data_IF_912933563727
#
_entry.id   IF_912933563727
#
_cell.length_a   1.000
_cell.length_b   1.000
_cell.length_c   1.000
_cell.angle_alpha   90.00
_cell.angle_beta   90.00
_cell.angle_gamma   90.00
#
_symmetry.space_group_name_H-M   'P 1'
#
loop_
_entity.id
_entity.type
_entity.pdbx_description
1 polymer ?
#
# COMPACT_ATOMS: atom_id res chain seq x y z
N UNK A 1 16.43 -0.01 22.16
CA UNK A 1 16.30 -1.07 20.90
C UNK A 1 16.88 -1.30 19.53
N UNK A 2 18.04 -1.13 19.19
CA UNK A 2 18.13 -0.37 17.83
C UNK A 2 17.55 -1.14 16.37
N UNK A 3 16.99 -0.55 15.83
CA UNK A 3 16.37 -1.34 14.64
C UNK A 3 16.83 -0.52 13.14
N UNK A 4 17.62 -1.20 12.31
CA UNK A 4 17.55 -0.83 10.74
C UNK A 4 16.33 -1.15 10.43
N UNK A 5 15.82 -0.10 9.42
CA UNK A 5 14.79 -0.14 8.32
C UNK A 5 15.33 -0.09 6.91
N UNK A 6 14.89 -0.99 6.22
CA UNK A 6 15.35 -0.91 4.82
C UNK A 6 14.51 -0.85 4.11
N UNK A 7 14.47 0.74 3.26
CA UNK A 7 13.21 0.72 2.16
C UNK A 7 13.74 0.95 0.61
N UNK A 8 12.67 -0.01 -0.16
CA UNK A 8 13.55 0.02 -1.32
C UNK A 8 13.23 1.01 -2.15
N UNK A 9 12.80 2.56 -1.69
CA UNK A 9 12.32 3.84 -2.13
C UNK A 9 12.65 5.18 -0.77
N UNK A 10 13.16 5.79 -1.39
CA UNK A 10 13.08 7.30 -0.36
C UNK A 10 11.41 7.26 -0.03
N UNK A 11 11.53 7.63 1.23
CA UNK A 11 10.46 8.11 2.07
C UNK A 11 9.70 9.39 1.97
N UNK A 12 9.33 10.17 0.96
CA UNK A 12 9.01 11.75 0.45
C UNK A 12 7.83 12.06 0.80
N UNK A 13 7.87 13.06 1.90
CA UNK A 13 6.88 13.65 2.16
C UNK A 13 5.83 13.80 1.11
N UNK A 14 5.49 14.63 0.18
CA UNK A 14 4.47 14.66 -1.02
C UNK A 14 4.82 13.35 -1.83
N UNK A 15 5.19 12.00 -1.66
CA UNK A 15 6.07 10.75 -2.04
C UNK A 15 4.57 10.40 -2.47
N UNK A 16 4.29 9.06 -3.36
CA UNK A 16 3.22 8.33 -3.18
C UNK A 16 2.96 7.67 -2.01
N UNK A 17 1.96 6.70 -1.67
CA UNK A 17 0.89 6.16 -0.80
C UNK A 17 1.90 5.21 0.20
N UNK A 18 2.62 4.59 -0.65
CA UNK A 18 3.40 4.00 0.30
C UNK A 18 4.46 4.58 0.76
N UNK A 19 5.06 5.85 0.34
CA UNK A 19 5.98 6.48 1.42
C UNK A 19 5.56 7.41 2.30
N UNK A 20 4.30 7.58 2.36
CA UNK A 20 3.31 8.02 3.32
C UNK A 20 3.10 7.13 4.82
N UNK A 21 3.11 5.75 4.36
CA UNK A 21 2.63 4.63 5.02
C UNK A 21 4.12 4.64 5.57
N UNK A 22 5.38 4.50 5.07
CA UNK A 22 6.48 4.26 5.41
C UNK A 22 7.16 5.12 6.58
N UNK A 23 6.40 7.05 5.98
CA UNK A 23 6.60 7.72 7.48
C UNK A 23 6.10 7.57 8.38
N UNK A 24 4.64 7.18 8.53
CA UNK A 24 3.81 6.86 9.43
C UNK A 24 4.12 5.61 10.59
N UNK A 25 4.83 4.72 9.73
CA UNK A 25 5.57 3.61 10.66
C UNK A 25 6.92 4.33 11.44
N UNK A 26 7.73 5.00 10.33
CA UNK A 26 9.11 5.44 11.63
C UNK A 26 8.30 6.27 12.37
N UNK A 27 7.80 7.22 12.61
CA UNK A 27 7.42 8.13 13.22
C UNK A 27 6.67 7.43 15.00
N UNK A 28 5.87 6.33 13.95
CA UNK A 28 5.14 5.41 15.41
C UNK A 28 6.47 4.72 15.93
N UNK A 29 7.02 3.97 15.33
CA UNK A 29 8.38 3.48 15.73
C UNK A 29 9.11 4.13 16.64
N UNK A 30 9.86 5.32 16.41
CA UNK A 30 10.55 6.52 17.27
C UNK A 30 9.82 6.99 18.01
N UNK A 31 8.28 6.97 17.92
CA UNK A 31 7.18 7.63 18.91
C UNK A 31 7.85 6.23 20.25
N UNK A 32 7.44 5.50 19.92
CA UNK A 32 7.62 3.97 21.08
C UNK A 32 9.31 4.16 21.74
N UNK A 33 10.36 5.30 21.49
CA UNK A 33 11.77 5.07 21.91
C UNK A 33 12.71 4.13 21.38
N UNK A 34 11.87 3.68 20.13
CA UNK A 34 13.02 2.79 19.27
C UNK A 34 14.14 3.39 18.41
N UNK A 35 15.32 3.07 18.74
CA UNK A 35 16.69 3.73 17.63
C UNK A 35 16.58 2.88 16.50
N UNK A 36 16.38 3.88 15.56
CA UNK A 36 16.12 3.70 14.16
C UNK A 36 17.13 4.04 13.54
N UNK A 37 17.31 3.42 13.05
CA UNK A 37 18.40 3.64 11.25
C UNK A 37 17.79 3.54 10.53
N UNK A 38 17.46 4.73 9.37
CA UNK A 38 16.54 4.06 8.07
C UNK A 38 17.80 4.04 7.15
N UNK A 39 17.38 3.26 6.00
CA UNK A 39 18.14 3.56 4.99
C UNK A 39 17.55 3.27 3.63
N UNK A 40 17.30 3.82 2.94
CA UNK A 40 16.60 3.71 1.33
C UNK A 40 17.14 3.97 0.33
N UNK A 41 16.96 2.86 -0.27
CA UNK A 41 17.22 2.95 -1.93
C UNK A 41 16.94 3.96 -2.72
N UNK A 42 17.59 5.09 -3.42
CA UNK A 42 16.99 5.51 -4.14
C UNK A 42 17.97 5.13 -5.90
N UNK A 43 16.76 4.84 -6.55
CA UNK A 43 17.54 4.30 -8.02
C UNK A 43 17.16 5.44 -8.56
N UNK A 44 18.50 6.23 -9.12
CA UNK A 44 18.93 7.18 -9.99
C UNK A 44 18.71 6.66 -11.37
N UNK A 45 17.99 7.04 -12.04
CA UNK A 45 17.81 7.27 -13.74
C UNK A 45 18.46 8.53 -14.04
N UNK A 46 19.78 8.33 -14.70
CA UNK A 46 20.64 9.56 -14.86
C UNK A 46 19.49 10.92 -15.84
N UNK A 47 18.44 10.77 -15.68
CA UNK A 47 17.91 11.25 -16.35
C UNK A 47 16.27 12.03 -15.59
N UNK A 48 16.97 11.65 -14.23
CA UNK A 48 15.84 12.13 -13.13
C UNK A 48 16.40 12.72 -11.81
N UNK A 49 17.14 14.00 -12.27
CA UNK A 49 17.18 15.29 -10.98
C UNK A 49 17.04 14.56 -9.74
N UNK A 50 17.56 14.48 -8.48
CA UNK A 50 17.29 13.93 -7.35
C UNK A 50 15.34 13.44 -6.61
N UNK A 51 15.53 12.54 -5.45
CA UNK A 51 14.13 12.60 -5.25
C UNK A 51 13.26 13.91 -5.59
N UNK A 52 12.13 14.13 -5.71
CA UNK A 52 10.94 14.97 -6.33
C UNK A 52 9.90 15.07 -5.11
N UNK A 53 10.98 16.09 -4.14
CA UNK A 53 10.03 16.13 -3.00
C UNK A 53 10.89 15.89 -1.53
N UNK A 54 10.50 16.64 -0.40
CA UNK A 54 11.24 16.34 0.56
C UNK A 54 11.26 15.14 1.58
N UNK A 55 12.39 15.05 2.29
CA UNK A 55 12.63 14.00 2.99
C UNK A 55 12.08 14.39 4.48
N UNK A 56 11.20 13.71 5.54
CA UNK A 56 11.28 14.18 6.82
C UNK A 56 12.70 14.73 7.15
N UNK A 57 12.46 15.47 8.17
CA UNK A 57 13.62 15.99 8.24
C UNK A 57 13.33 15.68 9.98
N UNK A 58 12.54 14.88 10.61
CA UNK A 58 12.31 14.46 12.14
C UNK A 58 13.31 13.16 11.93
N UNK A 59 13.52 12.42 11.33
CA UNK A 59 13.51 11.23 10.83
C UNK A 59 14.99 11.03 10.11
N UNK A 60 15.90 10.31 10.83
CA UNK A 60 17.13 9.67 10.47
C UNK A 60 17.46 8.34 9.42
N UNK A 61 17.29 9.54 8.19
CA UNK A 61 16.94 8.43 6.81
C UNK A 61 18.51 8.94 6.23
N UNK A 62 18.94 8.05 5.68
CA UNK A 62 20.55 7.81 5.04
C UNK A 62 19.91 7.54 3.30
N UNK A 63 19.59 8.12 2.31
CA UNK A 63 19.75 7.82 0.99
C UNK A 63 20.72 7.33 0.57
N UNK A 64 20.70 6.34 -0.19
CA UNK A 64 21.92 5.29 -0.76
C UNK A 64 21.10 5.55 -2.20
N UNK A 65 22.77 6.71 -3.22
CA UNK A 65 21.76 6.18 -4.50
C UNK A 65 22.00 5.05 -5.29
N UNK A 66 21.16 3.90 -5.56
CA UNK A 66 21.76 3.24 -6.55
C UNK A 66 21.27 3.69 -8.08
N UNK A 67 22.73 3.39 -8.75
CA UNK A 67 22.85 3.62 -10.09
C UNK A 67 22.09 2.32 -10.78
N UNK A 68 20.93 3.01 -11.62
CA UNK A 68 20.29 2.07 -12.53
C UNK A 68 21.27 1.81 -13.63
N UNK A 69 21.81 0.76 -13.59
CA UNK A 69 23.01 0.63 -14.60
C UNK A 69 21.97 0.44 -16.51
N UNK A 70 22.18 1.37 -17.04
CA UNK A 70 21.81 1.76 -18.66
C UNK A 70 22.14 0.69 -19.81
N UNK A 71 23.06 0.30 -19.38
CA UNK A 71 23.55 -1.50 -20.16
C UNK A 71 22.41 -2.13 -20.86
N UNK A 72 22.17 -2.79 -21.99
CA UNK A 72 21.47 -3.52 -22.42
C UNK A 72 21.15 -4.77 -21.88
N UNK A 73 22.16 -5.62 -20.94
CA UNK A 73 22.42 -6.41 -20.34
C UNK A 73 21.14 -6.53 -19.06
N UNK A 74 21.49 -5.31 -17.93
CA UNK A 74 20.59 -4.92 -17.07
C UNK A 74 19.16 -4.06 -17.47
N UNK A 75 18.54 -3.72 -18.85
CA UNK A 75 17.31 -4.15 -19.42
C UNK A 75 16.95 -5.43 -19.07
N UNK A 76 17.52 -6.56 -19.93
CA UNK A 76 17.48 -7.19 -19.98
C UNK A 76 17.00 -8.17 -18.51
N UNK A 77 18.06 -7.77 -17.37
CA UNK A 77 17.94 -8.52 -16.02
C UNK A 77 16.44 -8.43 -15.13
N UNK A 78 16.26 -6.68 -15.67
CA UNK A 78 15.00 -6.10 -14.97
C UNK A 78 13.72 -6.54 -15.64
N UNK A 79 13.90 -6.94 -16.76
CA UNK A 79 12.81 -7.53 -17.44
C UNK A 79 12.62 -9.43 -17.05
N UNK A 80 14.13 -9.60 -16.87
CA UNK A 80 14.12 -11.00 -16.30
C UNK A 80 13.98 -11.61 -15.12
N UNK A 81 14.65 -10.80 -14.11
CA UNK A 81 14.81 -10.64 -12.86
C UNK A 81 14.35 -9.56 -11.90
N UNK A 82 13.21 -8.77 -12.45
CA UNK A 82 12.74 -7.91 -11.51
C UNK A 82 13.41 -7.91 -10.27
N UNK A 83 12.82 -8.89 -9.39
CA UNK A 83 13.60 -9.35 -8.21
C UNK A 83 15.06 -8.49 -7.21
N UNK A 84 15.87 -8.85 -8.68
CA UNK A 84 17.24 -8.83 -8.19
C UNK A 84 18.18 -7.24 -8.48
N UNK A 85 17.09 -6.10 -8.42
CA UNK A 85 17.71 -5.24 -8.92
C UNK A 85 18.55 -4.83 -7.99
N UNK A 86 17.92 -4.24 -6.69
CA UNK A 86 18.94 -4.47 -5.46
C UNK A 86 20.13 -5.16 -5.10
N UNK A 87 19.87 -6.53 -5.23
CA UNK A 87 20.79 -7.59 -4.91
C UNK A 87 22.27 -7.20 -6.08
N UNK A 88 22.37 -6.43 -7.07
CA UNK A 88 23.49 -6.26 -7.41
C UNK A 88 24.17 -4.76 -7.48
N UNK A 89 23.68 -3.78 -6.83
CA UNK A 89 24.23 -2.54 -6.53
C UNK A 89 25.17 -2.38 -4.70
N UNK A 90 25.34 -1.59 -4.85
CA UNK A 90 26.63 -0.89 -3.84
C UNK A 90 25.91 -0.73 -2.48
N UNK A 91 24.10 -1.00 -3.16
CA UNK A 91 22.79 -1.00 -1.40
C UNK A 91 23.51 -2.01 -0.52
N UNK A 92 23.71 -3.69 -1.17
CA UNK A 92 24.13 -4.50 -0.66
C UNK A 92 25.03 -4.13 0.58
N UNK A 93 26.06 -3.42 0.44
CA UNK A 93 27.28 -3.18 1.00
C UNK A 93 26.86 -2.51 2.85
N UNK A 94 26.22 -1.25 1.86
CA UNK A 94 25.79 -0.53 2.96
C UNK A 94 24.63 -1.19 4.25
N UNK A 95 23.46 -2.01 3.55
CA UNK A 95 22.64 -3.18 4.18
C UNK A 95 23.73 -3.76 4.83
N UNK A 96 24.55 -4.53 5.08
CA UNK A 96 25.75 -5.62 5.79
C UNK A 96 26.18 -4.55 7.12
N UNK A 97 26.85 -3.13 6.55
CA UNK A 97 27.42 -2.53 7.40
C UNK A 97 26.47 -1.97 8.82
N UNK A 98 25.17 -1.45 8.14
CA UNK A 98 24.59 -0.95 8.85
C UNK A 98 23.94 -2.47 10.04
N UNK A 99 23.75 -2.91 9.21
CA UNK A 99 23.09 -4.52 9.78
C UNK A 99 24.03 -4.68 10.95
N UNK A 100 25.40 -5.01 11.19
CA UNK A 100 25.90 -4.93 12.00
C UNK A 100 25.79 -4.53 13.71
N UNK A 101 25.49 -3.39 13.59
CA UNK A 101 24.99 -2.37 14.69
C UNK A 101 23.61 -3.00 15.45
N UNK A 102 22.24 -2.97 14.69
CA UNK A 102 21.31 -3.59 14.72
C UNK A 102 20.72 -4.87 15.76
N UNK A 103 19.79 -4.40 16.63
CA UNK A 103 19.41 -5.72 17.21
C UNK A 103 18.18 -6.24 16.28
N UNK A 104 17.76 -5.57 15.55
CA UNK A 104 16.99 -6.10 14.42
C UNK A 104 16.67 -5.28 12.71
N UNK A 105 16.71 -5.80 11.95
CA UNK A 105 16.88 -5.35 10.76
C UNK A 105 15.46 -5.48 10.24
N UNK A 106 14.46 -4.46 9.40
CA UNK A 106 13.50 -4.76 8.85
C UNK A 106 13.42 -4.26 7.63
N UNK A 107 13.46 -5.36 6.63
CA UNK A 107 12.89 -5.05 4.95
C UNK A 107 11.45 -4.65 4.57
N UNK A 108 11.14 -3.77 4.30
CA UNK A 108 10.24 -2.78 3.92
C UNK A 108 10.12 -3.31 2.49
N UNK A 109 9.02 -4.17 2.20
CA UNK A 109 8.52 -4.82 0.71
C UNK A 109 9.31 -5.79 0.24
N UNK A 110 8.84 -6.97 -0.39
CA UNK A 110 9.52 -7.69 -1.04
C UNK A 110 10.86 -7.36 -1.51
N UNK A 111 10.63 -6.32 -2.39
CA UNK A 111 12.13 -5.67 -3.40
C UNK A 111 12.93 -5.62 -2.23
N UNK A 112 12.64 -4.68 -0.84
CA UNK A 112 14.19 -5.00 -0.09
C UNK A 112 14.42 -6.56 0.51
N UNK A 113 13.74 -6.83 0.78
CA UNK A 113 13.78 -8.43 1.67
C UNK A 113 14.04 -9.54 0.68
N UNK A 114 14.98 -8.96 -0.44
CA UNK A 114 15.58 -10.37 -1.54
C UNK A 114 16.91 -10.10 -0.80
N UNK A 115 17.39 -9.00 0.15
CA UNK A 115 18.59 -8.75 0.77
C UNK A 115 18.45 -9.71 1.84
N UNK A 116 17.56 -10.31 2.30
CA UNK A 116 17.39 -10.84 3.71
C UNK A 116 18.42 -12.15 3.96
N UNK A 117 19.46 -12.45 2.82
CA UNK A 117 20.40 -13.61 3.12
C UNK A 117 21.71 -12.46 3.64
N UNK A 118 21.65 -11.47 3.26
CA UNK A 118 23.01 -11.12 3.73
C UNK A 118 22.89 -10.56 4.93
N UNK A 119 22.56 -10.58 6.17
CA UNK A 119 22.18 -9.95 7.25
C UNK A 119 22.37 -11.26 8.40
N UNK A 120 23.41 -10.95 9.13
CA UNK A 120 23.23 -12.42 10.34
C UNK A 120 22.41 -11.86 11.69
N UNK A 121 21.74 -10.85 11.54
CA UNK A 121 20.71 -10.12 12.32
C UNK A 121 19.65 -10.82 12.47
N UNK A 122 18.79 -10.64 13.89
CA UNK A 122 17.32 -11.38 13.45
C UNK A 122 16.22 -10.08 12.31
N UNK A 123 15.75 -10.81 11.29
CA UNK A 123 15.27 -9.99 10.23
C UNK A 123 13.72 -10.01 10.08
N UNK A 124 13.08 -9.32 9.75
CA UNK A 124 11.66 -9.31 9.11
C UNK A 124 10.83 -8.75 7.94
N UNK A 125 10.08 -9.50 7.15
CA UNK A 125 10.04 -9.16 5.74
C UNK A 125 8.63 -8.49 6.15
N UNK A 126 8.26 -7.20 5.40
CA UNK A 126 7.50 -6.74 5.70
C UNK A 126 6.32 -7.70 4.41
N UNK A 127 5.33 -8.01 3.77
CA UNK A 127 4.83 -8.12 2.72
C UNK A 127 3.32 -7.47 2.81
N UNK A 128 3.42 -6.70 2.14
CA UNK A 128 1.75 -6.16 1.66
C UNK A 128 1.15 -6.92 1.03
N UNK A 129 1.52 -7.46 -0.28
CA UNK A 129 0.41 -8.04 -1.30
C UNK A 129 1.21 -9.59 -1.43
N UNK A 130 0.06 -10.03 -2.08
CA UNK A 130 0.81 -11.39 -2.56
C UNK A 130 0.27 -11.76 -4.56
N UNK A 131 1.57 -11.92 -4.72
CA UNK A 131 1.55 -12.35 -6.56
C UNK A 131 0.25 -12.95 -7.11
N UNK A 132 0.17 -13.76 -6.20
CA UNK A 132 -0.74 -14.53 -6.95
C UNK A 132 -2.20 -14.38 -6.60
N UNK A 133 -2.96 -13.18 -5.73
CA UNK A 133 -4.24 -12.70 -5.71
C UNK A 133 -4.41 -11.31 -6.41
N UNK A 134 -3.25 -10.39 -6.44
CA UNK A 134 -2.81 -9.51 -7.59
C UNK A 134 -2.57 -9.62 -9.04
N UNK A 135 -1.81 -10.67 -8.82
CA UNK A 135 -2.59 -10.76 -10.95
C UNK A 135 -2.67 -12.15 -11.68
N UNK A 136 -3.01 -12.02 -11.83
CA UNK A 136 -3.25 -13.02 -13.46
C UNK A 136 -1.83 -13.51 -13.20
N UNK A 137 -1.69 -14.94 -13.63
CA UNK A 137 0.05 -15.70 -13.79
C UNK A 137 -0.41 -16.31 -15.27
N UNK A 138 -0.43 -15.20 -16.83
CA UNK A 138 -0.37 -15.44 -17.91
C UNK A 138 0.55 -16.60 -18.26
N UNK A 139 0.76 -16.71 -19.65
CA UNK A 139 1.53 -17.73 -20.40
C UNK A 139 2.98 -17.41 -20.33
N UNK A 140 3.78 -18.18 -20.14
CA UNK A 140 5.57 -17.83 -19.45
C UNK A 140 6.24 -17.08 -20.91
N UNK A 141 5.15 -17.43 -22.27
CA UNK A 141 5.81 -16.27 -23.59
C UNK A 141 5.32 -15.20 -23.47
N UNK A 142 4.12 -14.63 -22.80
CA UNK A 142 4.04 -13.13 -22.74
C UNK A 142 5.46 -12.15 -21.36
N UNK A 143 4.88 -11.09 -22.02
CA UNK A 143 5.64 -10.59 -20.90
C UNK A 143 5.33 -10.27 -19.80
N UNK A 144 3.80 -10.02 -19.28
CA UNK A 144 3.69 -10.36 -18.11
C UNK A 144 3.52 -11.53 -17.26
N UNK A 145 3.48 -12.66 -17.96
CA UNK A 145 3.40 -14.12 -17.49
C UNK A 145 4.76 -14.28 -17.01
N UNK A 146 5.79 -13.94 -17.62
CA UNK A 146 7.07 -14.35 -17.59
C UNK A 146 7.13 -12.93 -15.90
N UNK A 147 7.08 -11.92 -16.09
CA UNK A 147 7.29 -10.93 -14.63
C UNK A 147 6.34 -11.60 -13.56
N UNK A 148 5.40 -12.15 -13.74
CA UNK A 148 4.77 -12.94 -12.46
C UNK A 148 5.07 -14.03 -11.97
N UNK A 149 5.89 -14.60 -12.78
CA UNK A 149 6.36 -16.30 -12.58
C UNK A 149 7.97 -15.72 -11.70
N UNK A 150 8.52 -14.39 -12.17
CA UNK A 150 9.41 -13.93 -11.40
C UNK A 150 9.59 -13.56 -10.11
N UNK A 151 8.35 -12.93 -10.08
CA UNK A 151 7.64 -12.13 -8.71
C UNK A 151 7.46 -13.43 -8.05
N UNK A 152 6.50 -14.38 -8.15
CA UNK A 152 6.07 -15.69 -7.80
C UNK A 152 7.29 -16.81 -7.03
N UNK A 153 8.91 -16.72 -8.49
CA UNK A 153 9.53 -17.14 -7.26
C UNK A 153 10.61 -16.49 -6.68
N UNK A 154 10.74 -15.07 -5.97
CA UNK A 154 11.05 -14.13 -5.58
C UNK A 154 10.70 -14.17 -4.01
N UNK A 155 9.10 -14.41 -4.51
CA UNK A 155 8.03 -14.66 -3.08
C UNK A 155 9.21 -16.08 -2.20
N UNK A 156 8.72 -17.07 -3.38
CA UNK A 156 8.82 -18.42 -2.39
C UNK A 156 10.75 -18.19 -2.14
N UNK A 157 11.29 -17.84 -2.56
CA UNK A 157 13.02 -17.54 -2.24
C UNK A 157 12.99 -16.94 -0.83
N UNK A 158 12.32 -16.30 -0.70
CA UNK A 158 11.71 -14.74 0.23
C UNK A 158 10.95 -15.64 1.78
N UNK A 159 10.39 -16.46 1.38
CA UNK A 159 9.58 -16.84 2.32
C UNK A 159 10.00 -18.00 2.46
N UNK A 160 10.84 -18.40 2.01
CA UNK A 160 11.68 -19.91 2.85
C UNK A 160 12.67 -19.37 3.69
N UNK A 161 13.10 -18.09 2.74
CA UNK A 161 14.31 -17.50 4.24
C UNK A 161 13.88 -16.82 5.37
N UNK A 162 12.66 -16.16 5.06
CA UNK A 162 12.25 -15.42 6.25
C UNK A 162 11.79 -16.30 7.55
N UNK A 163 11.98 -15.85 8.57
CA UNK A 163 11.68 -16.79 9.98
C UNK A 163 10.33 -15.59 10.36
N UNK A 164 10.13 -14.51 10.32
CA UNK A 164 9.41 -13.43 11.06
C UNK A 164 8.88 -12.62 9.39
N UNK A 165 7.65 -12.63 9.62
CA UNK A 165 6.70 -12.38 8.45
C UNK A 165 5.71 -11.41 9.19
N UNK A 166 5.66 -9.88 8.23
CA UNK A 166 4.85 -9.13 8.80
C UNK A 166 3.68 -8.67 7.81
N UNK A 167 2.75 -8.90 7.86
CA UNK A 167 1.92 -8.33 7.02
C UNK A 167 0.79 -7.20 7.63
N UNK A 168 -0.38 -6.58 6.68
CA UNK A 168 -1.18 -5.71 7.11
C UNK A 168 -2.59 -6.30 6.92
N UNK A 169 -2.78 -7.79 6.58
CA UNK A 169 -4.35 -8.27 7.12
C UNK A 169 -4.11 -9.43 7.04
N UNK A 170 -5.30 -10.44 7.99
CA UNK A 170 -5.69 -11.54 8.29
C UNK A 170 -5.41 -12.39 6.98
N UNK A 171 -6.15 -11.54 5.73
CA UNK A 171 -6.53 -12.31 4.34
C UNK A 171 -5.31 -12.74 3.98
N UNK A 172 -3.83 -11.78 3.70
CA UNK A 172 -2.83 -12.19 3.75
C UNK A 172 -2.14 -13.09 4.03
N UNK A 173 -2.50 -12.92 6.07
CA UNK A 173 -1.89 -13.83 6.79
C UNK A 173 -2.06 -15.02 6.40
N UNK A 174 -3.23 -15.45 6.58
CA UNK A 174 -3.71 -16.89 6.10
C UNK A 174 -3.39 -17.78 5.34
N UNK A 175 -3.21 -17.30 4.18
CA UNK A 175 -2.75 -17.83 2.56
C UNK A 175 -0.79 -17.98 3.40
N UNK A 176 -0.45 -16.93 3.89
CA UNK A 176 0.95 -17.03 3.98
C UNK A 176 1.63 -17.86 4.63
N UNK A 177 0.67 -18.03 6.01
CA UNK A 177 0.86 -19.11 7.18
C UNK A 177 1.14 -20.86 6.48
N UNK A 178 0.30 -21.11 5.79
CA UNK A 178 0.38 -22.51 4.50
C UNK A 178 1.76 -22.09 3.45
N UNK A 179 1.89 -21.00 2.92
CA UNK A 179 3.43 -21.25 2.03
C UNK A 179 4.19 -21.26 2.91
N UNK A 180 4.45 -20.58 4.07
CA UNK A 180 5.72 -20.35 5.08
C UNK A 180 5.65 -20.47 6.88
N UNK A 181 5.20 -22.48 6.70
CA UNK A 181 4.72 -22.84 8.09
C UNK A 181 5.86 -22.59 9.32
N UNK A 182 6.95 -22.51 8.73
CA UNK A 182 8.02 -22.25 9.42
C UNK A 182 8.38 -20.93 10.29
N UNK A 183 7.40 -19.78 9.22
CA UNK A 183 7.33 -18.25 9.55
C UNK A 183 6.85 -17.63 10.76
N UNK A 184 6.92 -17.14 11.60
CA UNK A 184 6.03 -16.69 12.57
C UNK A 184 5.70 -15.11 11.84
N UNK A 185 4.38 -15.10 11.62
CA UNK A 185 3.49 -13.99 10.45
C UNK A 185 2.87 -13.44 11.52
N UNK A 186 3.07 -11.97 12.02
CA UNK A 186 2.43 -10.57 12.43
C UNK A 186 1.65 -10.26 11.56
N UNK A 187 0.07 -10.04 11.81
CA UNK A 187 -0.16 -8.36 11.84
C UNK A 187 -0.50 -7.45 12.15
N UNK A 188 -0.04 -6.63 10.97
CA UNK A 188 -0.15 -4.97 11.64
C UNK A 188 -0.79 -4.20 10.88
N UNK A 189 -1.64 -3.40 11.36
CA UNK A 189 -2.10 -2.32 10.52
C UNK A 189 -1.25 -1.27 9.82
N UNK A 190 -2.04 -0.67 8.98
CA UNK A 190 -0.51 0.19 7.86
C UNK A 190 -0.71 1.95 8.45
N UNK A 191 -0.19 1.89 8.61
CA UNK A 191 -0.22 3.95 9.75
C UNK A 191 -0.11 4.49 8.72
N UNK A 192 -0.81 5.93 8.85
CA UNK A 192 -0.34 6.95 8.34
C UNK A 192 -0.45 8.01 9.26
N UNK A 193 0.27 9.20 8.70
CA UNK A 193 0.91 10.12 10.12
C UNK A 193 -0.71 10.76 9.90
N UNK A 194 -1.17 11.39 10.95
CA UNK A 194 -2.93 12.10 11.10
C UNK A 194 -2.26 13.87 10.55
N UNK A 195 -1.02 13.88 10.50
CA UNK A 195 -0.80 15.98 10.41
C UNK A 195 -0.60 15.93 9.12
N UNK A 196 -1.09 14.76 8.06
CA UNK A 196 -0.80 14.70 6.69
C UNK A 196 -2.41 14.92 6.43
N UNK A 197 -3.49 14.41 6.72
CA UNK A 197 -4.52 13.54 6.98
C UNK A 197 -5.54 14.87 7.55
N UNK A 198 -5.63 15.88 7.64
CA UNK A 198 -6.31 16.25 8.57
C UNK A 198 -7.97 16.79 7.95
N UNK A 199 -9.11 16.16 8.88
CA UNK A 199 -10.69 16.28 7.91
C UNK A 199 -10.90 17.05 8.28
N UNK A 200 -12.06 17.08 6.51
CA UNK A 200 -12.29 18.59 5.75
C UNK A 200 -13.86 18.29 6.75
N UNK A 201 -14.37 19.67 7.06
CA UNK A 201 -15.81 19.30 7.58
C UNK A 201 -16.62 18.97 5.42
N UNK A 202 -17.69 17.86 6.34
CA UNK A 202 -18.27 17.18 4.91
C UNK A 202 -18.91 18.37 3.99
N UNK A 203 -18.62 17.94 2.60
CA UNK A 203 -19.40 18.89 1.56
C UNK A 203 -20.18 18.34 1.83
N UNK A 204 -21.26 19.74 1.11
CA UNK A 204 -22.71 19.59 1.00
C UNK A 204 -22.69 18.91 -0.35
N UNK A 205 -21.93 18.84 -1.03
CA UNK A 205 -22.26 18.17 -2.62
C UNK A 205 -21.81 16.96 -2.50
N UNK A 206 -23.33 16.05 -3.39
CA UNK A 206 -23.45 14.34 -3.36
C UNK A 206 -22.69 14.02 -4.42
N UNK A 207 -21.06 13.73 -3.87
CA UNK A 207 -19.73 13.65 -4.95
C UNK A 207 -19.37 12.19 -4.79
N UNK A 208 -19.23 11.16 -5.36
CA UNK A 208 -18.69 10.24 -4.95
C UNK A 208 -17.32 9.53 -5.78
N UNK A 209 -16.58 9.00 -5.70
CA UNK A 209 -15.29 8.83 -6.25
C UNK A 209 -14.65 8.25 -6.08
N UNK A 210 -13.49 7.63 -7.31
CA UNK A 210 -12.53 6.79 -6.52
C UNK A 210 -11.30 7.38 -7.25
N UNK A 211 -10.05 7.06 -6.68
CA UNK A 211 -8.68 7.33 -6.99
C UNK A 211 -7.73 6.28 -7.20
N UNK A 212 -7.04 5.52 -8.37
CA UNK A 212 -6.34 5.05 -7.96
C UNK A 212 -5.38 4.71 -8.90
N UNK A 213 -4.10 3.61 -9.39
CA UNK A 213 -3.32 3.50 -10.37
C UNK A 213 -3.86 2.64 -10.98
N UNK A 214 -4.49 3.02 -12.26
CA UNK A 214 -5.20 2.18 -13.53
C UNK A 214 -3.97 0.90 -13.75
N UNK A 215 -2.65 1.13 -13.81
CA UNK A 215 -2.15 0.26 -13.86
C UNK A 215 -2.19 -1.27 -13.41
N UNK A 216 -2.42 -0.55 -11.85
CA UNK A 216 -2.44 -1.92 -11.31
C UNK A 216 -4.36 -2.90 -11.67
N UNK A 217 -4.18 -4.21 -12.13
CA UNK A 217 -5.16 -4.64 -11.99
C UNK A 217 -6.31 -5.14 -11.75
N UNK A 218 -6.06 -4.61 -10.45
CA UNK A 218 -7.63 -5.09 -9.70
C UNK A 218 -8.25 -3.81 -9.56
N UNK A 219 -7.63 -2.13 -9.69
CA UNK A 219 -8.22 -0.89 -9.80
C UNK A 219 -9.02 -0.74 -11.10
N UNK A 220 -8.14 -1.63 -12.56
CA UNK A 220 -8.89 -1.30 -13.80
C UNK A 220 -10.09 -2.42 -13.66
N UNK A 221 -10.24 -3.22 -12.64
CA UNK A 221 -11.48 -3.96 -12.90
C UNK A 221 -12.12 -3.56 -11.64
N UNK A 222 -11.50 -2.59 -10.69
CA UNK A 222 -12.62 -1.97 -9.77
C UNK A 222 -13.56 -0.89 -10.86
N UNK A 223 -12.98 -0.39 -11.63
CA UNK A 223 -13.13 0.72 -12.77
C UNK A 223 -14.19 0.32 -13.50
N UNK A 224 -14.15 -1.12 -14.00
CA UNK A 224 -14.94 -1.15 -15.39
C UNK A 224 -16.23 -1.92 -14.82
N UNK A 225 -16.14 -2.39 -13.09
CA UNK A 225 -17.42 -2.93 -12.66
C UNK A 225 -18.32 -1.56 -12.19
N UNK A 226 -17.40 -0.23 -11.62
CA UNK A 226 -18.07 0.64 -11.15
C UNK A 226 -19.19 1.24 -12.18
N UNK A 227 -18.11 1.13 -13.56
CA UNK A 227 -19.23 1.95 -14.63
C UNK A 227 -19.87 1.38 -15.86
N UNK A 228 -20.33 -0.36 -15.41
CA UNK A 228 -20.42 -1.41 -16.42
C UNK A 228 -21.62 -1.66 -15.64
N UNK A 229 -21.80 -1.96 -14.07
CA UNK A 229 -22.47 -2.34 -13.02
C UNK A 229 -22.95 -1.62 -11.89
N UNK A 230 -22.07 -0.83 -11.19
CA UNK A 230 -22.40 -0.15 -10.24
C UNK A 230 -23.19 1.21 -10.44
N UNK A 231 -22.58 2.09 -10.92
CA UNK A 231 -23.13 3.83 -10.99
C UNK A 231 -24.29 4.06 -12.31
N UNK A 232 -24.19 3.10 -12.85
CA UNK A 232 -25.90 3.14 -13.74
C UNK A 232 -26.98 2.54 -12.94
N UNK A 233 -27.01 2.13 -12.11
CA UNK A 233 -27.87 2.12 -10.85
C UNK A 233 -28.25 2.96 -9.53
N UNK A 234 -26.96 3.38 -9.86
CA UNK A 234 -27.10 4.95 -8.94
C UNK A 234 -27.52 5.88 -9.44
N UNK A 235 -27.43 6.41 -11.05
CA UNK A 235 -28.07 7.09 -11.57
C UNK A 235 -29.57 6.94 -11.87
N UNK A 236 -30.00 5.96 -12.18
CA UNK A 236 -31.57 5.63 -11.97
C UNK A 236 -32.33 6.18 -11.10
N UNK A 237 -31.87 6.34 -9.65
CA UNK A 237 -32.15 6.42 -8.51
C UNK A 237 -31.80 8.39 -8.05
N UNK A 238 -30.70 8.44 -8.37
CA UNK A 238 -30.28 10.12 -8.33
C UNK A 238 -29.45 10.43 -10.02
N UNK A 239 -30.36 10.55 -10.75
CA UNK A 239 -29.55 11.16 -11.77
C UNK A 239 -28.88 12.92 -12.59
N UNK A 240 -28.97 12.93 -10.88
CA UNK A 240 -28.17 14.18 -11.01
C UNK A 240 -26.96 14.21 -10.38
N UNK A 241 -26.67 12.89 -9.31
CA UNK A 241 -25.71 12.20 -9.16
C UNK A 241 -24.00 12.48 -9.72
N UNK A 242 -22.72 12.88 -9.33
CA UNK A 242 -21.75 13.34 -9.59
C UNK A 242 -20.77 12.09 -9.25
N UNK A 243 -19.99 11.31 -10.41
CA UNK A 243 -18.32 10.69 -9.89
C UNK A 243 -17.30 10.76 -10.85
N UNK A 244 -16.47 11.39 -9.55
CA UNK A 244 -14.99 11.94 -9.95
C UNK A 244 -13.85 10.32 -10.15
N UNK A 245 -13.09 10.00 -10.77
CA UNK A 245 -12.30 9.61 -11.25
C UNK A 245 -10.87 10.05 -11.47
N UNK A 246 -10.14 9.70 -10.62
CA UNK A 246 -8.77 9.82 -10.38
C UNK A 246 -7.13 9.08 -10.59
N UNK A 247 -6.74 9.87 -11.00
CA UNK A 247 -5.22 8.64 -10.29
C UNK A 247 -4.50 8.67 -12.00
N UNK A 248 -3.29 8.00 -11.88
CA UNK A 248 -2.14 7.42 -12.94
C UNK A 248 -3.27 6.18 -13.73
N UNK A 249 -3.17 6.90 -15.00
CA UNK A 249 -3.33 6.36 -16.30
C UNK A 249 -4.96 5.91 -16.07
N UNK A 250 -5.85 6.83 -15.33
CA UNK A 250 -7.39 6.94 -15.32
C UNK A 250 -7.38 8.35 -16.65
N UNK A 251 -7.01 8.68 -17.29
CA UNK A 251 -7.55 9.29 -18.70
C UNK A 251 -8.80 8.75 -19.37
N UNK A 252 -10.08 9.34 -19.48
CA UNK A 252 -10.79 8.82 -20.68
C UNK A 252 -10.38 7.72 -21.78
N UNK A 253 -9.28 8.30 -22.31
CA UNK A 253 -8.83 7.39 -23.72
C UNK A 253 -8.12 6.04 -23.05
N UNK A 254 -7.92 6.04 -21.84
CA UNK A 254 -6.93 4.58 -21.45
C UNK A 254 -8.29 3.24 -21.37
N UNK A 255 -9.60 4.18 -21.46
CA UNK A 255 -10.49 2.98 -21.46
C UNK A 255 -11.69 3.29 -22.37
N UNK A 256 -11.35 2.66 -23.43
CA UNK A 256 -12.15 3.40 -24.88
C UNK A 256 -13.72 2.58 -25.21
N UNK A 257 -13.51 1.39 -24.21
CA UNK A 257 -14.36 0.45 -24.21
C UNK A 257 -15.46 0.54 -23.60
N UNK A 258 -15.75 1.49 -22.10
CA UNK A 258 -16.25 1.77 -21.33
C UNK A 258 -17.37 2.89 -21.38
N UNK A 259 -18.57 2.80 -20.91
CA UNK A 259 -19.78 3.79 -21.18
C UNK A 259 -19.24 4.74 -20.95
N UNK A 260 -19.57 6.21 -21.41
CA UNK A 260 -20.22 7.51 -21.36
C UNK A 260 -21.46 7.66 -20.46
N UNK A 261 -21.11 7.73 -19.35
CA UNK A 261 -22.55 8.16 -18.53
C UNK A 261 -22.51 8.99 -18.15
N UNK A 262 -23.87 9.95 -18.26
CA UNK A 262 -24.12 11.15 -16.98
C UNK A 262 -22.87 11.67 -15.91
N UNK A 263 -22.45 12.70 -15.66
CA UNK A 263 -21.97 12.94 -14.35
C UNK A 263 -20.94 12.04 -14.26
N UNK A 264 -19.88 11.13 -14.67
CA UNK A 264 -18.68 11.16 -14.84
C UNK A 264 -18.15 11.80 -15.24
N UNK A 265 -17.09 12.29 -14.48
CA UNK A 265 -15.99 12.80 -14.97
C UNK A 265 -14.35 12.16 -14.76
N UNK A 266 -13.70 12.00 -15.35
CA UNK A 266 -12.04 11.68 -15.69
C UNK A 266 -10.95 12.57 -15.63
N UNK A 267 -10.70 12.99 -13.90
CA UNK A 267 -9.41 13.93 -13.77
C UNK A 267 -7.76 13.31 -14.09
N UNK A 268 -7.94 12.50 -14.54
CA UNK A 268 -6.61 11.90 -14.65
C UNK A 268 -5.86 11.60 -13.59
N UNK A 269 -4.36 11.81 -13.68
CA UNK A 269 -3.62 11.99 -12.55
C UNK A 269 -3.64 13.74 -12.01
N UNK A 270 -4.14 13.34 -10.72
CA UNK A 270 -4.19 14.63 -9.92
C UNK A 270 -2.89 14.92 -8.84
N UNK A 271 -2.56 16.48 -8.69
CA UNK A 271 -1.35 16.53 -8.41
C UNK A 271 -1.17 15.46 -6.73
N UNK A 272 -2.54 16.17 -5.95
CA UNK A 272 -2.54 15.55 -4.62
C UNK A 272 -4.31 14.65 -4.70
N UNK A 273 -3.68 13.26 -4.13
CA UNK A 273 -4.74 12.26 -3.70
C UNK A 273 -5.89 12.56 -2.25
N UNK A 274 -4.97 13.42 -1.46
CA UNK A 274 -5.54 13.88 -0.46
C UNK A 274 -6.66 15.11 -1.07
N UNK A 275 -6.22 16.10 -1.66
CA UNK A 275 -7.06 17.24 -1.73
C UNK A 275 -8.04 16.54 -3.13
N UNK A 276 -8.08 15.25 -3.91
CA UNK A 276 -9.24 15.22 -4.44
C UNK A 276 -9.89 14.31 -3.39
N UNK A 277 -9.48 13.41 -2.49
CA UNK A 277 -9.92 12.83 -1.53
C UNK A 277 -11.03 13.69 -0.65
N UNK A 278 -11.01 14.86 -0.46
CA UNK A 278 -11.56 15.73 -0.08
C UNK A 278 -12.49 16.55 -1.05
N UNK A 279 -12.92 16.54 -2.02
CA UNK A 279 -13.85 16.54 -3.16
C UNK A 279 -14.60 15.33 -2.90
N UNK A 280 -14.77 14.36 -2.45
CA UNK A 280 -15.46 13.50 -2.34
C UNK A 280 -16.87 13.57 -0.63
N UNK A 281 -17.92 13.27 -1.77
CA UNK A 281 -18.95 13.12 -0.15
C UNK A 281 -18.84 11.71 0.36
N UNK A 282 -18.71 10.21 -1.21
CA UNK A 282 -18.30 9.03 -0.62
C UNK A 282 -17.11 8.51 -1.48
N UNK A 283 -16.66 7.21 -1.24
CA UNK A 283 -15.17 6.99 -1.44
C UNK A 283 -16.03 5.66 -2.12
N UNK A 284 -15.93 5.42 -3.44
CA UNK A 284 -17.28 4.36 -3.88
C UNK A 284 -15.93 3.65 -4.57
N UNK A 285 -15.62 2.38 -3.83
CA UNK A 285 -14.33 1.23 -4.71
C UNK A 285 -14.66 -0.20 -4.49
N UNK A 286 -15.42 -0.88 -5.62
CA UNK A 286 -16.10 -1.89 -6.10
C UNK A 286 -15.14 -2.80 -5.94
N UNK A 287 -14.23 -2.94 -5.44
CA UNK A 287 -12.84 -3.83 -5.69
C UNK A 287 -13.55 -5.29 -6.10
N UNK A 288 -12.95 -6.26 -6.80
CA UNK A 288 -13.52 -7.49 -7.10
C UNK A 288 -12.65 -8.59 -6.74
N UNK A 289 -11.28 -7.86 -6.61
CA UNK A 289 -10.10 -8.85 -6.17
C UNK A 289 -8.77 -8.21 -5.57
N UNK A 290 -8.24 -8.56 -5.19
CA UNK A 290 -7.18 -7.53 -4.49
C UNK A 290 -6.26 -8.05 -3.07
N UNK A 291 -5.27 -7.90 -2.72
CA UNK A 291 -4.32 -8.38 -1.48
C UNK A 291 -3.62 -7.30 -0.87
N UNK A 292 -3.64 -7.28 0.62
CA UNK A 292 -3.24 -6.57 1.57
C UNK A 292 -4.06 -5.18 1.40
N UNK A 293 -4.04 -3.96 2.72
CA UNK A 293 -4.77 -2.71 3.08
C UNK A 293 -4.57 -2.21 1.59
N UNK A 294 -5.88 -1.46 1.46
CA UNK A 294 -5.73 -0.79 0.20
C UNK A 294 -5.64 0.63 0.31
N UNK A 295 -4.43 1.54 0.39
CA UNK A 295 -3.86 2.39 1.17
C UNK A 295 -5.06 3.83 0.75
N UNK A 296 -5.76 4.13 -0.44
CA UNK A 296 -7.08 4.61 -1.07
C UNK A 296 -7.37 4.94 -0.15
N UNK A 297 -7.83 3.83 0.41
CA UNK A 297 -9.41 3.15 1.31
C UNK A 297 -8.88 3.87 2.64
N UNK A 298 -7.99 3.53 3.08
CA UNK A 298 -6.82 3.99 4.56
C UNK A 298 -7.07 5.34 4.48
N UNK A 299 -6.39 6.22 3.29
CA UNK A 299 -6.24 7.80 2.70
C UNK A 299 -7.92 8.59 3.30
N UNK A 300 -8.95 7.73 2.92
CA UNK A 300 -10.42 8.35 2.72
C UNK A 300 -10.57 7.80 4.39
N UNK A 301 -10.19 6.72 5.19
CA UNK A 301 -10.63 6.87 6.61
C UNK A 301 -9.95 7.43 7.18
N UNK A 302 -8.72 7.98 7.35
CA UNK A 302 -7.93 9.50 7.94
C UNK A 302 -8.73 10.83 7.45
N UNK A 303 -8.97 10.85 6.42
CA UNK A 303 -9.66 12.06 6.57
C UNK A 303 -11.28 12.16 6.07
N UNK A 304 -11.65 10.72 7.02
CA UNK A 304 -13.28 11.03 7.41
C UNK A 304 -14.18 11.12 6.22
N UNK A 305 -13.73 10.53 4.91
CA UNK A 305 -14.43 10.16 4.08
C UNK A 305 -15.11 8.53 3.69
N UNK A 306 -16.76 9.08 4.04
CA UNK A 306 -17.44 7.77 4.12
C UNK A 306 -17.11 6.64 2.99
N UNK A 307 -16.75 5.69 3.51
CA UNK A 307 -16.35 4.24 2.50
C UNK A 307 -17.63 3.44 1.83
N UNK A 308 -17.91 3.66 0.34
CA UNK A 308 -18.53 2.22 0.26
C UNK A 308 -17.35 1.33 -0.40
N UNK A 309 -17.61 -0.39 -0.28
CA UNK A 309 -16.52 -1.16 -0.79
C UNK A 309 -17.23 -2.30 -0.86
N UNK A 310 -16.02 -3.07 -1.10
CA UNK A 310 -16.13 -4.83 -0.78
C UNK A 310 -15.40 -5.07 0.03
N UNK A 311 -15.43 -6.64 0.69
CA UNK A 311 -14.48 -7.44 1.34
C UNK A 311 -13.28 -6.82 1.11
N UNK A 312 -12.79 -7.19 -0.22
CA UNK A 312 -11.44 -7.27 -0.77
C UNK A 312 -10.92 -5.61 -0.35
N UNK A 313 -12.00 -4.16 -0.72
CA UNK A 313 -11.38 -2.96 -1.03
C UNK A 313 -11.29 -2.71 1.07
N UNK A 314 -12.12 -3.56 2.10
CA UNK A 314 -11.84 -3.25 3.27
C UNK A 314 -10.71 -3.78 3.93
N UNK A 315 -9.98 -4.57 2.83
CA UNK A 315 -9.09 -5.77 4.03
C UNK A 315 -7.71 -4.92 4.40
N UNK A 316 -8.07 -5.32 5.85
CA UNK A 316 -6.90 -4.21 6.80
C UNK A 316 -7.40 -2.98 7.36
N UNK A 317 -8.54 -2.67 7.46
CA UNK A 317 -9.20 -1.15 7.38
C UNK A 317 -10.04 -1.34 8.94
N UNK A 318 -10.46 -2.73 9.28
CA UNK A 318 -11.27 -2.75 10.20
C UNK A 318 -12.74 -3.24 10.07
N UNK A 319 -13.37 -2.63 10.60
CA UNK A 319 -14.97 -2.06 10.79
C UNK A 319 -15.62 -1.28 11.38
N UNK A 320 -16.09 -0.19 10.94
CA UNK A 320 -16.73 0.49 11.97
C UNK A 320 -17.94 1.20 11.60
N UNK A 321 -18.79 1.80 12.01
CA UNK A 321 -20.29 2.20 12.27
C UNK A 321 -20.07 3.55 11.02
N UNK A 322 -21.26 2.85 9.19
CA UNK A 322 -21.04 3.49 8.62
C UNK A 322 -20.04 3.34 7.66
N UNK A 323 -18.85 2.57 7.89
CA UNK A 323 -18.63 1.28 6.73
C UNK A 323 -19.98 0.44 5.97
N UNK A 324 -19.65 0.35 4.53
CA UNK A 324 -20.54 -0.18 3.87
C UNK A 324 -19.80 -1.40 2.84
N UNK A 325 -19.96 -2.74 3.42
CA UNK A 325 -19.06 -3.40 2.43
C UNK A 325 -19.93 -4.66 2.30
N UNK A 326 -20.29 -4.48 0.88
CA UNK A 326 -20.84 -5.63 -0.09
C UNK A 326 -20.04 -6.22 -1.32
N UNK A 327 -20.88 -7.27 -1.69
CA UNK A 327 -20.54 -8.23 -2.90
C UNK A 327 -21.32 -8.12 -3.99
N UNK A 328 -22.56 -7.25 -3.63
CA UNK A 328 -23.41 -7.19 -4.53
C UNK A 328 -23.48 -5.64 -5.13
N UNK A 329 -23.86 -5.64 -6.60
CA UNK A 329 -23.30 -4.03 -6.97
C UNK A 329 -24.80 -3.34 -7.10
N UNK A 330 -25.90 -3.74 -6.89
CA UNK A 330 -27.18 -3.23 -6.62
C UNK A 330 -26.64 -2.44 -4.65
N UNK A 331 -26.41 -3.46 -3.74
CA UNK A 331 -26.18 -3.01 -2.57
C UNK A 331 -25.46 -1.82 -2.59
N UNK A 332 -24.50 -1.75 -3.28
CA UNK A 332 -23.38 -0.86 -2.88
C UNK A 332 -23.88 0.41 -3.79
N UNK A 333 -24.59 0.53 -5.05
CA UNK A 333 -25.32 1.38 -5.00
C UNK A 333 -26.49 2.24 -4.13
N UNK A 334 -27.55 1.60 -3.69
CA UNK A 334 -28.10 1.34 -2.57
C UNK A 334 -27.67 2.27 -1.33
N UNK A 335 -26.45 1.62 -0.99
CA UNK A 335 -25.82 2.39 0.26
C UNK A 335 -25.12 4.06 -0.82
N UNK A 336 -24.56 3.75 -1.80
CA UNK A 336 -23.82 5.49 -1.98
C UNK A 336 -25.28 6.39 -2.47
N UNK A 337 -26.09 5.88 -2.75
CA UNK A 337 -27.39 6.79 -3.27
C UNK A 337 -28.16 7.29 -1.45
N UNK A 338 -28.01 6.60 -0.32
CA UNK A 338 -28.17 6.34 0.62
C UNK A 338 -27.27 8.38 1.16
N UNK A 339 -26.28 7.28 1.25
CA UNK A 339 -25.09 8.64 1.68
C UNK A 339 -25.65 9.70 0.81
N UNK A 340 -25.36 9.51 -0.36
CA UNK A 340 -25.41 11.09 -1.04
C UNK A 340 -26.61 11.82 -1.30
N UNK A 341 -27.79 11.27 -0.66
CA UNK A 341 -29.15 12.08 -0.50
C UNK A 341 -29.32 12.23 1.37
N UNK A 342 -27.97 12.14 2.20
CA UNK A 342 -27.96 12.41 3.29
C UNK A 342 -26.71 12.87 3.87
N UNK A 343 -26.66 14.20 4.45
CA UNK A 343 -25.61 14.80 4.65
C UNK A 343 -25.06 14.60 5.98
N UNK A 344 -25.94 14.09 7.20
CA UNK A 344 -26.20 13.75 8.31
C UNK A 344 -25.82 12.48 8.43
N UNK A 345 -26.05 11.09 7.75
CA UNK A 345 -25.33 10.09 7.39
C UNK A 345 -24.00 10.02 7.46
N UNK A 346 -24.17 10.93 6.27
CA UNK A 346 -21.82 11.09 5.74
C UNK A 346 -21.41 11.64 6.91
N UNK A 347 -21.89 12.59 7.30
CA UNK A 347 -21.04 13.32 8.59
C UNK A 347 -20.90 12.17 9.61
N UNK A 348 -22.00 11.42 9.98
CA UNK A 348 -21.51 10.38 11.07
C UNK A 348 -21.00 9.48 10.48
N UNK A 349 -21.16 8.80 9.18
CA UNK A 349 -19.96 7.68 9.29
C UNK A 349 -18.52 8.49 9.01
N UNK A 350 -18.46 9.37 8.45
CA UNK A 350 -17.17 10.11 8.44
C UNK A 350 -16.24 10.42 9.65
N UNK A 351 -17.46 10.69 10.70
CA UNK A 351 -16.78 10.88 12.23
C UNK A 351 -15.98 9.63 12.44
N UNK A 352 -16.97 8.73 12.67
CA UNK A 352 -16.71 7.08 12.75
C UNK A 352 -15.55 6.41 11.97
N UNK A 353 -14.95 6.56 10.72
CA UNK A 353 -14.02 6.48 10.09
C UNK A 353 -12.73 7.20 10.48
N UNK A 354 -12.74 8.37 10.73
CA UNK A 354 -11.63 9.55 11.36
C UNK A 354 -11.50 8.35 12.90
N UNK A 355 -12.68 8.44 13.69
CA UNK A 355 -11.99 8.10 14.98
C UNK A 355 -11.43 6.11 14.74
N UNK A 356 -11.65 5.71 13.92
CA UNK A 356 -11.43 4.38 13.95
C UNK A 356 -10.05 4.21 13.19
N UNK A 357 -9.40 5.38 12.56
CA UNK A 357 -8.27 5.79 11.73
C UNK A 357 -7.12 5.96 13.46
N UNK A 358 -7.76 6.88 13.65
CA UNK A 358 -7.35 7.68 14.93
C UNK A 358 -6.43 6.39 15.73
N UNK A 359 -7.76 5.61 16.18
CA UNK A 359 -7.52 4.11 17.02
C UNK A 359 -6.62 3.41 16.77
N UNK A 360 -6.89 2.84 15.15
CA UNK A 360 -5.59 1.69 15.16
C UNK A 360 -4.64 2.12 13.68
N UNK A 361 -4.85 3.18 13.11
CA UNK A 361 -4.13 3.39 12.06
C UNK A 361 -3.02 4.34 12.25
N UNK A 362 -3.42 5.95 12.89
CA UNK A 362 -2.52 6.49 13.22
C UNK A 362 -0.92 5.57 14.17
N UNK A 363 -0.23 6.31 13.54
CA UNK A 363 1.55 5.72 13.83
C UNK A 363 1.88 5.42 15.15
N UNK A 364 1.24 5.82 16.42
CA UNK A 364 1.69 4.98 17.61
C UNK A 364 0.67 3.43 17.93
N UNK A 365 -0.92 3.47 17.59
CA UNK A 365 -1.53 2.52 17.76
C UNK A 365 -1.20 1.21 16.92
N UNK A 366 -0.95 2.10 15.59
CA UNK A 366 -0.54 0.81 14.65
C UNK A 366 0.68 0.32 14.53
N UNK A 367 1.74 0.90 14.91
CA UNK A 367 2.91 -0.01 15.21
C UNK A 367 3.46 -0.94 16.52
N UNK A 368 2.39 -0.71 17.41
CA UNK A 368 2.20 -1.20 18.59
C UNK A 368 2.59 -3.18 18.27
N UNK A 369 1.81 -3.48 17.55
CA UNK A 369 2.45 -4.95 17.02
C UNK A 369 3.58 -5.24 16.29
N UNK A 370 4.56 -4.32 15.95
CA UNK A 370 5.78 -4.18 15.30
C UNK A 370 6.29 -3.75 17.06
N UNK A 371 6.57 -3.44 17.52
CA UNK A 371 7.22 -3.31 18.66
C UNK A 371 7.32 -4.48 19.86
N UNK A 372 5.96 -5.29 19.73
CA UNK A 372 5.82 -6.53 20.62
C UNK A 372 7.16 -7.74 19.53
N UNK A 373 6.80 -7.64 17.78
CA UNK A 373 7.08 -8.47 17.21
C UNK A 373 8.55 -7.96 17.11
N UNK A 374 9.44 -7.04 17.66
CA UNK A 374 11.23 -6.46 17.28
C UNK A 374 10.99 -7.08 18.73
N UNK A 375 10.25 -7.10 20.18
CA UNK A 375 10.84 -7.69 21.00
C UNK A 375 11.10 -9.30 21.12
N UNK A 376 9.81 -9.82 21.04
CA UNK A 376 10.08 -11.20 20.27
C UNK A 376 11.39 -11.85 20.00
N UNK A 377 11.36 -10.72 18.77
CA UNK A 377 12.52 -11.20 17.47
C UNK A 377 14.50 -11.31 18.51
N UNK A 378 14.17 -10.14 19.09
CA UNK A 378 15.21 -9.92 20.08
C UNK A 378 15.68 -10.82 21.09
N UNK A 379 14.60 -11.06 21.84
CA UNK A 379 14.58 -12.11 22.80
C UNK A 379 15.29 -13.54 22.48
N UNK A 380 14.59 -13.53 20.96
CA UNK A 380 15.03 -15.05 20.45
C UNK A 380 16.53 -15.32 20.70
N UNK A 381 17.11 -14.18 20.35
CA UNK A 381 18.74 -14.37 20.31
C UNK A 381 19.57 -14.84 18.80
N UNK A 382 17.99 -15.27 18.42
CA UNK A 382 18.97 -16.41 16.88
C UNK A 382 19.44 -15.08 15.84
N UNK A 383 20.56 -15.57 15.95
CA UNK A 383 21.63 -15.34 15.03
C UNK A 383 21.09 -16.44 13.50
N UNK A 384 20.78 -16.13 12.51
CA UNK A 384 20.87 -16.93 11.31
C UNK A 384 22.30 -18.38 11.27
N UNK A 385 21.97 -19.26 11.42
CA UNK A 385 23.29 -20.47 11.01
C UNK A 385 23.57 -19.99 9.48
N UNK A 386 25.08 -19.44 9.91
CA UNK A 386 25.98 -19.33 8.66
C UNK A 386 26.00 -20.48 8.25
N UNK A 387 25.50 -20.13 6.60
CA UNK A 387 25.45 -21.01 5.57
C UNK A 387 27.13 -21.77 5.37
N UNK A 388 27.38 -22.84 6.21
CA UNK A 388 28.45 -23.80 5.57
C UNK A 388 28.46 -23.98 4.10
#
# INVERSE_FOLDING_TARGET
>A
MRVLVVLPFPPLVEGGAASRCAIGMLRGLAGHGVELQVLAAHLRNDMLEGPKGDLPDDLPIELAPVAHPRSKQTRWLRFAKPSSVLERTPFVQLVRERARDADVVHFVELSAATLIHLVDRPAVTQVHCLTRRDRAIGPPWTSEGRVAIELLRAERRIFKQSRWLLVNSREVADPLAKIAPHAHVTVAPLPLDPAIYTPRAPLDAPVAGLIGTAEWPPTANAIERLLKSVWPRVLERRPDARLLLAGFGMEREAFPHLPDLPGVEWRGTVPSATDFLRELGVLLYPLGRGSGAKIKVLEALALGVPIVTTPDGAEGIGSYDGLVVDTDDAALADATVALLADAQARQAAGAAAYDTFCNHHAPLPATIPLIELYEQMAATGIRRPTAA
#
